data_IF_322568017700
#
_entry.id   IF_322568017700
#
_cell.length_a   1.000
_cell.length_b   1.000
_cell.length_c   1.000
_cell.angle_alpha   90.00
_cell.angle_beta   90.00
_cell.angle_gamma   90.00
#
_symmetry.space_group_name_H-M   'P 1'
#
loop_
_entity.id
_entity.type
_entity.pdbx_description
1 polymer ?
#
# COMPACT_ATOMS: atom_id res chain seq x y z
N UNK A 1 26.89 -27.96 -11.18
CA UNK A 1 26.79 -28.21 -10.67
C UNK A 1 26.26 -27.52 -10.22
N UNK A 2 25.86 -27.46 -9.67
CA UNK A 2 25.96 -27.21 -9.48
C UNK A 2 24.95 -26.94 -8.78
N UNK A 3 24.87 -26.46 -9.06
CA UNK A 3 24.20 -26.01 -8.45
C UNK A 3 23.37 -25.39 -8.33
N UNK A 4 22.97 -25.82 -8.74
CA UNK A 4 22.07 -25.37 -8.55
C UNK A 4 21.44 -25.58 -8.51
N UNK A 5 21.36 -26.17 -8.45
CA UNK A 5 20.51 -25.82 -8.27
C UNK A 5 20.11 -25.55 -7.37
N UNK A 6 20.41 -26.05 -7.45
CA UNK A 6 19.92 -25.98 -7.13
C UNK A 6 19.57 -26.08 -6.07
N UNK A 7 18.93 -25.79 -7.09
CA UNK A 7 18.82 -25.68 -6.36
C UNK A 7 18.03 -25.48 -6.59
N UNK A 8 17.67 -25.82 -6.73
CA UNK A 8 17.26 -25.94 -6.87
C UNK A 8 16.48 -26.48 -6.57
N UNK A 9 16.36 -26.20 -6.35
CA UNK A 9 15.79 -26.78 -6.13
C UNK A 9 14.72 -26.09 -5.47
N UNK A 10 13.99 -26.87 -4.62
CA UNK A 10 13.75 -26.21 -4.20
C UNK A 10 12.89 -25.04 -4.40
N UNK A 11 12.53 -25.29 -6.11
CA UNK A 11 12.46 -24.07 -6.53
C UNK A 11 11.12 -24.40 -7.22
N UNK A 12 10.25 -24.89 -7.21
CA UNK A 12 9.70 -25.04 -8.28
C UNK A 12 8.15 -23.97 -7.59
N UNK A 13 8.73 -23.36 -6.43
CA UNK A 13 7.84 -22.52 -5.82
C UNK A 13 8.44 -21.28 -6.30
N UNK A 14 9.82 -21.01 -6.86
CA UNK A 14 10.23 -19.51 -7.32
C UNK A 14 9.07 -19.35 -8.35
N UNK A 15 7.78 -20.12 -9.14
CA UNK A 15 7.21 -19.92 -10.14
C UNK A 15 6.26 -18.61 -9.06
N UNK A 16 6.19 -18.91 -8.19
CA UNK A 16 5.10 -18.12 -7.29
C UNK A 16 5.69 -17.11 -6.31
N UNK A 17 6.90 -16.83 -6.63
CA UNK A 17 7.50 -15.71 -5.97
C UNK A 17 7.67 -14.86 -7.26
N UNK A 18 7.50 -15.36 -8.33
CA UNK A 18 7.79 -13.87 -9.50
C UNK A 18 6.25 -13.32 -9.43
N UNK A 19 5.62 -13.57 -8.88
CA UNK A 19 4.51 -12.36 -8.42
C UNK A 19 4.28 -12.07 -7.13
N UNK A 20 5.15 -11.82 -6.30
CA UNK A 20 4.90 -11.73 -4.64
C UNK A 20 5.72 -10.18 -4.62
N UNK A 21 5.70 -9.28 -5.74
CA UNK A 21 6.17 -7.92 -5.16
C UNK A 21 4.40 -7.71 -5.35
N UNK A 22 4.38 -6.55 -4.26
CA UNK A 22 3.07 -5.91 -4.14
C UNK A 22 3.87 -4.78 -3.51
N UNK A 23 2.24 -3.18 -3.16
CA UNK A 23 2.46 -2.76 -2.04
C UNK A 23 1.23 -2.78 -1.88
N UNK A 24 1.22 -2.56 -0.16
CA UNK A 24 -0.25 -2.39 0.65
C UNK A 24 -0.31 -1.11 1.06
N UNK A 25 -1.82 -0.43 1.07
CA UNK A 25 -2.15 0.91 1.12
C UNK A 25 -3.13 0.77 1.89
N UNK A 26 -2.94 1.20 3.03
CA UNK A 26 -4.35 1.25 3.85
C UNK A 26 -4.07 2.55 4.49
N UNK A 27 -5.06 3.11 5.19
CA UNK A 27 -5.21 5.00 6.15
C UNK A 27 -5.99 4.54 6.97
N UNK A 28 -6.05 5.21 7.63
CA UNK A 28 -6.79 5.92 8.97
C UNK A 28 -7.20 7.03 9.33
N UNK A 29 -8.61 7.96 9.63
CA UNK A 29 -8.80 8.83 9.29
C UNK A 29 -9.03 9.11 10.69
N UNK A 30 -9.08 10.57 11.40
CA UNK A 30 -9.87 11.35 12.14
C UNK A 30 -10.38 12.91 12.06
N UNK A 31 -11.18 13.12 12.13
CA UNK A 31 -11.53 14.87 11.66
C UNK A 31 -11.03 15.28 10.19
N UNK A 32 -10.09 16.17 9.94
CA UNK A 32 -9.67 16.54 9.07
C UNK A 32 -8.17 15.93 8.90
N UNK A 33 -7.76 14.67 9.57
CA UNK A 33 -6.66 14.08 9.41
C UNK A 33 -6.29 12.73 9.01
N UNK A 34 -5.56 12.14 8.35
CA UNK A 34 -5.72 10.86 7.94
C UNK A 34 -4.02 10.82 7.71
N UNK A 35 -3.64 9.20 7.69
CA UNK A 35 -2.19 8.74 7.67
C UNK A 35 -2.34 7.35 6.67
N UNK A 36 -1.58 7.61 5.73
CA UNK A 36 -1.71 6.85 4.81
C UNK A 36 -0.31 5.76 4.92
N UNK A 37 -0.71 4.81 5.50
CA UNK A 37 0.53 3.75 5.39
C UNK A 37 0.65 2.92 4.78
N UNK A 38 1.92 2.38 3.92
CA UNK A 38 2.15 1.38 2.52
C UNK A 38 3.10 0.66 3.26
N UNK A 39 3.29 -0.46 3.22
CA UNK A 39 3.93 -1.47 3.36
C UNK A 39 4.77 -1.87 1.63
N UNK A 40 5.75 -2.17 1.38
CA UNK A 40 6.52 -2.41 0.33
C UNK A 40 7.15 -4.10 0.43
N UNK A 41 6.28 -4.88 -0.51
CA UNK A 41 6.86 -6.73 -0.69
C UNK A 41 7.22 -6.81 -1.77
N UNK A 42 8.43 -7.42 -1.92
CA UNK A 42 9.43 -7.76 -3.05
C UNK A 42 9.64 -9.32 -2.76
N UNK A 43 9.62 -10.21 -3.69
CA UNK A 43 9.78 -11.69 -3.71
C UNK A 43 9.03 -12.09 -2.48
N UNK A 44 8.04 -11.80 -2.24
CA UNK A 44 7.26 -12.14 -1.08
C UNK A 44 7.87 -11.82 0.07
N UNK A 45 8.62 -10.50 0.37
CA UNK A 45 8.74 -10.69 1.42
C UNK A 45 8.91 -8.76 1.68
N UNK A 46 8.66 -8.57 2.89
CA UNK A 46 8.13 -7.30 3.24
C UNK A 46 9.45 -6.69 3.59
N UNK A 47 9.96 -5.89 2.63
CA UNK A 47 11.48 -4.80 2.38
C UNK A 47 11.22 -3.49 3.11
N UNK A 48 10.43 -3.14 3.10
CA UNK A 48 10.21 -1.51 3.73
C UNK A 48 8.71 -1.10 3.99
N UNK A 49 8.49 0.24 4.62
CA UNK A 49 6.92 1.14 4.99
C UNK A 49 7.61 2.25 4.99
N UNK A 50 6.63 3.06 4.31
CA UNK A 50 6.56 4.45 4.34
C UNK A 50 5.04 4.67 4.70
N UNK A 51 5.16 5.71 5.20
CA UNK A 51 3.49 6.80 6.14
C UNK A 51 3.65 8.10 5.72
N UNK A 52 2.02 8.54 5.00
CA UNK A 52 1.93 9.83 4.98
C UNK A 52 0.79 10.71 5.52
N UNK A 53 1.06 11.77 5.99
CA UNK A 53 0.51 12.60 6.80
C UNK A 53 -0.41 12.94 5.94
N UNK A 54 -1.84 13.61 5.67
CA UNK A 54 -2.89 14.09 4.51
C UNK A 54 -3.66 14.74 5.68
N UNK A 55 -3.91 16.03 5.07
CA UNK A 55 -5.16 16.97 5.40
C UNK A 55 -6.35 16.45 4.38
N UNK A 56 -7.43 16.41 4.95
CA UNK A 56 -8.76 15.62 4.10
C UNK A 56 -9.61 16.82 4.34
N UNK A 57 -10.49 16.81 2.96
CA UNK A 57 -11.49 17.77 3.29
C UNK A 57 -12.84 17.09 3.78
N UNK A 58 -14.01 17.96 4.05
CA UNK A 58 -15.10 17.47 4.62
C UNK A 58 -15.84 16.98 3.16
N UNK A 59 -16.14 15.60 3.53
CA UNK A 59 -16.88 14.58 2.84
C UNK A 59 -16.48 13.91 2.12
N UNK A 60 -14.77 14.03 2.29
CA UNK A 60 -13.66 12.49 2.21
C UNK A 60 -14.00 11.51 2.47
N UNK A 61 -14.16 10.22 1.78
CA UNK A 61 -14.19 9.46 1.86
C UNK A 61 -12.85 8.18 1.52
N UNK A 62 -12.71 7.42 2.51
CA UNK A 62 -12.23 6.35 2.43
C UNK A 62 -11.60 5.99 0.92
N UNK A 63 -12.05 5.88 -0.01
CA UNK A 63 -12.09 5.69 -1.41
C UNK A 63 -11.68 6.85 -2.18
N UNK A 64 -12.06 8.10 -1.19
CA UNK A 64 -11.17 9.29 -2.72
C UNK A 64 -10.10 9.52 -1.46
N UNK A 65 -9.55 8.84 -0.56
CA UNK A 65 -8.26 9.29 0.17
C UNK A 65 -7.03 8.32 -0.13
N UNK A 66 -7.57 7.16 -0.57
CA UNK A 66 -6.86 6.08 -1.11
C UNK A 66 -6.63 6.13 -2.76
N UNK A 67 -7.98 6.96 -3.58
CA UNK A 67 -7.77 6.90 -4.77
C UNK A 67 -6.66 8.30 -5.03
N UNK A 68 -6.86 9.40 -4.35
CA UNK A 68 -6.29 10.56 -4.24
C UNK A 68 -4.13 10.20 -4.17
N UNK A 69 -4.27 9.71 -2.71
CA UNK A 69 -2.68 9.27 -2.84
C UNK A 69 -2.62 8.13 -3.73
N UNK A 70 -2.80 6.94 -4.25
CA UNK A 70 -2.56 6.59 -5.25
C UNK A 70 -2.42 7.38 -6.43
N UNK A 71 -2.96 8.19 -6.60
CA UNK A 71 -2.74 8.91 -8.08
C UNK A 71 -1.48 9.86 -8.12
N UNK A 72 -1.45 10.42 -6.87
CA UNK A 72 -0.17 11.33 -6.49
C UNK A 72 1.25 10.54 -6.00
N UNK A 73 1.05 9.33 -5.68
CA UNK A 73 2.79 8.83 -5.14
C UNK A 73 2.85 7.89 -6.38
N UNK A 74 2.24 7.06 -7.17
CA UNK A 74 2.66 6.47 -8.02
C UNK A 74 2.55 7.08 -9.48
N UNK A 75 1.68 7.98 -10.01
CA UNK A 75 1.78 8.49 -11.65
C UNK A 75 3.15 9.07 -11.55
N UNK A 76 3.64 8.60 -12.37
CA UNK A 76 5.16 9.38 -12.49
C UNK A 76 6.09 8.27 -12.01
N UNK A 77 6.19 7.40 -11.27
CA UNK A 77 7.46 6.80 -10.65
C UNK A 77 7.44 5.64 -11.76
N UNK A 78 9.14 5.32 -11.92
CA UNK A 78 9.34 4.68 -12.65
C UNK A 78 9.09 3.24 -12.25
N UNK A 79 8.79 2.60 -11.42
CA UNK A 79 8.42 1.31 -10.82
C UNK A 79 7.34 0.87 -10.13
N UNK A 80 6.09 0.27 -10.49
CA UNK A 80 4.79 0.07 -9.48
C UNK A 80 4.97 -1.82 -9.45
N UNK A 81 4.61 -2.11 -8.69
CA UNK A 81 4.59 -3.00 -8.64
C UNK A 81 3.66 -3.70 -9.32
N UNK A 82 3.32 -5.01 -9.51
CA UNK A 82 1.83 -6.08 -10.49
C UNK A 82 0.99 -5.84 -9.48
N UNK A 83 0.95 -5.93 -8.29
CA UNK A 83 -0.33 -5.48 -7.59
C UNK A 83 -0.44 -4.85 -6.46
N UNK A 84 -1.13 -4.08 -6.34
CA UNK A 84 -1.64 -3.36 -4.97
C UNK A 84 -3.02 -3.21 -4.56
N UNK A 85 -2.53 -3.91 -2.99
CA UNK A 85 -3.68 -4.23 -2.07
C UNK A 85 -4.18 -3.05 -1.47
N UNK A 86 -5.26 -2.75 -1.70
CA UNK A 86 -5.97 -1.59 -1.24
C UNK A 86 -6.64 -2.10 0.15
N UNK A 87 -7.13 -1.10 1.20
CA UNK A 87 -8.34 -1.01 2.06
C UNK A 87 -9.75 -1.30 1.66
N UNK A 88 -10.02 -0.26 0.74
CA UNK A 88 -11.27 -0.49 0.15
C UNK A 88 -11.19 0.26 -1.46
N UNK A 89 -12.45 -0.42 -1.98
CA UNK A 89 -11.97 -0.08 -3.77
C UNK A 89 -11.96 1.31 -3.83
N UNK A 90 -10.93 1.55 -5.07
CA UNK A 90 -10.58 2.77 -5.20
C UNK A 90 -11.51 3.50 -6.23
N UNK A 91 -11.74 4.45 -6.52
CA UNK A 91 -12.54 5.46 -7.62
C UNK A 91 -12.33 4.71 -9.08
N UNK A 92 -13.29 4.27 -10.24
CA UNK A 92 -12.70 4.11 -11.45
C UNK A 92 -11.33 2.83 -11.39
N UNK A 93 -11.51 1.90 -10.86
CA UNK A 93 -10.58 1.10 -10.70
C UNK A 93 -9.50 0.89 -12.26
N UNK A 94 -10.73 0.10 -12.95
CA UNK A 94 -9.82 0.06 -14.27
C UNK A 94 -9.24 1.09 -14.88
N UNK A 95 -10.18 2.49 -14.93
CA UNK A 95 -8.83 3.55 -15.60
C UNK A 95 -8.06 3.56 -14.67
N UNK A 96 -7.77 3.36 -13.35
CA UNK A 96 -6.42 4.10 -12.76
C UNK A 96 -5.64 2.78 -13.16
N UNK A 97 -6.17 1.71 -13.19
CA UNK A 97 -5.17 0.68 -13.30
C UNK A 97 -4.46 0.36 -14.60
N UNK A 98 -4.92 1.17 -15.80
CA UNK A 98 -4.26 1.53 -17.12
C UNK A 98 -3.56 2.72 -16.89
N UNK A 99 -4.16 3.82 -16.65
CA UNK A 99 -3.16 4.32 -15.89
C UNK A 99 -1.77 3.99 -15.59
N UNK A 100 -2.00 3.65 -14.59
CA UNK A 100 -0.50 2.95 -13.42
C UNK A 100 0.40 2.14 -14.04
N UNK A 101 -0.10 1.25 -15.37
CA UNK A 101 0.15 0.47 -16.17
C UNK A 101 0.63 0.68 -18.12
N UNK A 102 0.65 2.02 -18.13
CA UNK A 102 1.07 3.06 -19.04
C UNK A 102 2.46 2.92 -19.13
N UNK A 103 3.22 2.60 -18.17
CA UNK A 103 4.90 2.81 -18.13
C UNK A 103 5.50 1.78 -17.82
N UNK A 104 4.74 0.32 -17.57
CA UNK A 104 5.50 -0.86 -17.15
C UNK A 104 4.99 -1.91 -17.99
N UNK A 105 5.44 -2.78 -17.87
CA UNK A 105 5.51 -4.15 -18.92
C UNK A 105 4.48 -4.74 -18.64
N UNK A 106 3.81 -4.71 -17.79
CA UNK A 106 2.70 -5.64 -17.08
C UNK A 106 1.65 -4.69 -17.12
N UNK A 107 0.55 -5.61 -16.61
CA UNK A 107 -0.95 -4.69 -15.71
C UNK A 107 -0.67 -4.47 -14.61
N UNK A 108 -0.92 -3.79 -13.82
CA UNK A 108 -0.75 -3.45 -12.20
C UNK A 108 -2.08 -3.33 -12.02
N UNK A 109 -2.26 -4.35 -11.41
CA UNK A 109 -3.55 -4.67 -10.90
C UNK A 109 -3.69 -4.43 -9.14
N UNK A 110 -5.19 -3.27 -9.03
CA UNK A 110 -5.31 -3.05 -7.60
C UNK A 110 -6.48 -3.60 -7.12
N UNK A 111 -6.41 -4.51 -6.19
CA UNK A 111 -6.43 -5.80 -5.53
C UNK A 111 -7.51 -5.08 -4.36
N UNK A 112 -8.68 -5.49 -3.97
CA UNK A 112 -8.97 -4.99 -2.43
C UNK A 112 -9.56 -6.28 -2.07
N UNK A 113 -8.99 -7.02 -1.46
CA UNK A 113 -8.70 -8.59 -0.68
C UNK A 113 -9.92 -8.64 0.40
N UNK A 114 -10.46 -9.75 0.10
CA UNK A 114 -11.85 -9.60 1.03
C UNK A 114 -11.63 -10.79 2.26
N UNK A 115 -10.35 -11.94 1.90
CA UNK A 115 -10.00 -12.42 2.92
C UNK A 115 -8.85 -13.63 3.01
N UNK A 116 -8.01 -13.99 3.15
CA UNK A 116 -6.77 -14.82 3.48
C UNK A 116 -6.05 -13.90 4.13
N UNK A 117 -4.72 -14.32 3.71
CA UNK A 117 -3.14 -13.93 4.11
C UNK A 117 -3.42 -12.23 3.42
N UNK A 118 -3.78 -12.11 2.43
CA UNK A 118 -3.59 -10.63 1.62
C UNK A 118 -4.36 -9.73 2.56
N UNK A 119 -5.61 -10.13 3.05
CA UNK A 119 -6.61 -9.17 4.01
C UNK A 119 -5.84 -8.78 5.48
N UNK A 120 -5.21 -9.92 5.78
CA UNK A 120 -4.69 -9.37 7.01
C UNK A 120 -3.38 -8.47 6.76
N UNK A 121 -2.72 -8.57 5.32
CA UNK A 121 -1.46 -7.62 5.92
C UNK A 121 -2.45 -6.59 5.53
N UNK A 122 -3.45 -6.17 4.94
CA UNK A 122 -3.99 -5.10 4.85
C UNK A 122 -4.33 -4.42 5.87
N UNK A 123 -4.68 -4.81 7.04
CA UNK A 123 -5.67 -5.21 8.09
C UNK A 123 -4.37 -4.75 9.23
N UNK A 124 -3.32 -5.02 8.38
CA UNK A 124 -2.23 -5.16 9.36
C UNK A 124 -1.41 -3.52 9.32
N UNK A 125 -1.63 -3.53 7.92
CA UNK A 125 -1.06 -1.85 7.26
C UNK A 125 -2.41 -0.52 7.65
N UNK A 126 -3.59 -0.98 8.09
CA UNK A 126 -4.71 -0.16 8.57
C UNK A 126 -4.61 0.16 9.93
N UNK A 127 -4.02 -0.71 10.80
CA UNK A 127 -3.85 -0.91 12.20
C UNK A 127 -2.45 0.28 12.50
N UNK A 128 -1.43 0.38 11.60
CA UNK A 128 -0.13 0.71 11.77
C UNK A 128 -0.76 2.27 11.39
N UNK A 129 -1.28 2.83 10.42
CA UNK A 129 -2.14 3.93 10.19
C UNK A 129 -2.82 4.38 11.48
N UNK A 130 -3.74 3.67 11.69
CA UNK A 130 -4.22 4.10 13.27
C UNK A 130 -3.21 4.39 14.55
N UNK A 131 -2.19 3.58 14.82
CA UNK A 131 -1.32 3.74 15.69
C UNK A 131 -0.55 5.20 15.08
N UNK A 132 -0.03 5.40 14.25
CA UNK A 132 0.61 6.58 13.23
C UNK A 132 -0.46 7.90 13.88
N UNK A 133 -1.50 7.89 13.34
CA UNK A 133 -2.69 9.40 13.16
C UNK A 133 -2.93 9.22 15.05
N UNK A 134 -2.93 8.28 16.02
CA UNK A 134 -2.85 8.45 17.32
C UNK A 134 -1.62 8.91 18.37
N UNK A 135 -0.40 8.57 17.55
CA UNK A 135 0.82 9.28 17.87
C UNK A 135 1.18 10.95 17.90
N UNK A 136 0.68 11.10 16.27
CA UNK A 136 0.74 11.87 15.48
C UNK A 136 -0.26 13.02 16.59
N UNK A 137 -1.17 12.65 16.76
CA UNK A 137 -2.41 13.84 17.82
C UNK A 137 -1.51 14.06 18.88
N UNK A 138 -1.37 12.65 20.03
CA UNK A 138 -0.32 12.86 20.91
C UNK A 138 0.49 14.38 21.06
N UNK A 139 1.42 14.00 19.81
CA UNK A 139 2.70 15.21 19.72
C UNK A 139 1.88 16.36 19.77
N UNK A 140 0.97 16.67 18.97
CA UNK A 140 0.27 18.22 18.51
C UNK A 140 0.25 18.55 19.64
N UNK A 141 -0.70 17.50 21.09
CA UNK A 141 -1.13 17.87 21.90
C UNK A 141 0.01 18.39 22.57
N UNK A 142 1.02 17.96 23.02
CA UNK A 142 2.01 18.44 23.65
C UNK A 142 2.40 19.52 23.29
N UNK A 143 2.90 19.66 21.87
CA UNK A 143 3.36 20.86 21.81
C UNK A 143 2.76 22.21 22.14
N UNK A 144 1.07 22.03 21.76
CA UNK A 144 0.32 23.01 22.07
C UNK A 144 0.66 23.10 23.57
N UNK A 145 0.61 22.28 24.31
CA UNK A 145 0.52 22.77 26.00
C UNK A 145 1.90 23.27 26.45
N UNK A 146 2.84 23.27 25.30
CA UNK A 146 4.03 24.16 25.58
C UNK A 146 3.79 25.38 25.42
N UNK A 147 3.08 25.93 25.09
CA UNK A 147 2.60 27.22 24.10
C UNK A 147 1.66 27.76 24.92
#
# INVERSE_FOLDING_TARGET
MINIINHVAGNQKITTHQFEDRDIIAYAEEGNDAVVQVFFVRNGKLIGREHFYLTTVPGDTGKDILTSFIKQYYIGTPFIPRELLVQEEVEEPELLSQLLSRNQNYTVRIVNPKKGSKEKLVELAAKNAGNLLEQNKEKYRREQKRT
#
